data_IF_203903328204
#
_entry.id   IF_203903328204
#
_cell.length_a   1.000
_cell.length_b   1.000
_cell.length_c   1.000
_cell.angle_alpha   90.00
_cell.angle_beta   90.00
_cell.angle_gamma   90.00
#
_symmetry.space_group_name_H-M   'P 1'
#
loop_
_entity.id
_entity.type
_entity.pdbx_description
1 polymer ?
#
# COMPACT_ATOMS: atom_id res chain seq x y z
N UNK A 1 -8.84 -62.43 -55.24
CA UNK A 1 -8.40 -61.01 -54.88
C UNK A 1 -8.55 -60.23 -54.21
N UNK A 2 -10.08 -59.69 -54.64
CA UNK A 2 -10.41 -58.53 -54.70
C UNK A 2 -11.56 -58.19 -52.64
N UNK A 3 -11.81 -59.31 -52.51
CA UNK A 3 -12.18 -59.16 -51.22
C UNK A 3 -11.27 -58.69 -49.99
N UNK A 4 -10.28 -59.13 -50.04
CA UNK A 4 -9.29 -59.08 -48.79
C UNK A 4 -9.04 -57.62 -48.89
N UNK A 5 -8.89 -56.51 -49.75
CA UNK A 5 -8.54 -55.58 -50.21
C UNK A 5 -9.33 -54.33 -49.37
N UNK A 6 -11.14 -55.29 -49.74
CA UNK A 6 -12.01 -54.23 -48.88
C UNK A 6 -12.74 -54.06 -47.23
N UNK A 7 -11.64 -55.35 -46.62
CA UNK A 7 -11.80 -55.92 -45.35
C UNK A 7 -11.06 -54.62 -45.22
N UNK A 8 -9.23 -54.75 -45.31
CA UNK A 8 -8.59 -53.93 -44.80
C UNK A 8 -9.07 -52.46 -45.20
N UNK A 9 -9.67 -51.88 -45.66
CA UNK A 9 -9.91 -50.61 -45.95
C UNK A 9 -11.36 -50.30 -44.94
N UNK A 10 -12.19 -51.09 -44.83
CA UNK A 10 -13.24 -50.56 -44.01
C UNK A 10 -12.67 -50.72 -42.06
N UNK A 11 -11.51 -51.77 -42.04
CA UNK A 11 -11.14 -51.65 -40.76
C UNK A 11 -10.06 -50.33 -40.61
N UNK A 12 -9.68 -50.10 -41.72
CA UNK A 12 -8.71 -48.89 -41.33
C UNK A 12 -9.42 -47.25 -41.13
N UNK A 13 -10.89 -47.60 -41.68
CA UNK A 13 -12.08 -46.52 -41.74
C UNK A 13 -12.09 -46.53 -40.46
N UNK A 14 -12.56 -47.82 -39.82
CA UNK A 14 -13.14 -47.88 -38.12
C UNK A 14 -11.97 -47.16 -37.07
N UNK A 15 -10.53 -47.85 -37.44
CA UNK A 15 -9.49 -46.71 -36.88
C UNK A 15 -9.43 -45.69 -36.64
N UNK A 16 -9.27 -45.38 -38.13
CA UNK A 16 -9.76 -43.85 -38.26
C UNK A 16 -10.45 -43.01 -37.59
N UNK A 17 -11.58 -43.67 -37.43
CA UNK A 17 -12.98 -43.16 -36.72
C UNK A 17 -12.36 -43.15 -35.03
N UNK A 18 -12.37 -44.24 -34.68
CA UNK A 18 -11.81 -44.68 -33.27
C UNK A 18 -10.92 -43.40 -32.73
N UNK A 19 -9.77 -43.19 -33.82
CA UNK A 19 -8.86 -42.01 -33.66
C UNK A 19 -9.07 -40.53 -33.47
N UNK A 20 -10.05 -40.30 -34.35
CA UNK A 20 -11.05 -39.17 -34.05
C UNK A 20 -12.20 -38.81 -33.26
N UNK A 21 -12.52 -40.08 -32.55
CA UNK A 21 -13.48 -40.24 -31.68
C UNK A 21 -12.19 -39.79 -30.49
N UNK A 22 -11.53 -40.48 -30.09
CA UNK A 22 -10.34 -40.36 -29.53
C UNK A 22 -9.84 -38.72 -28.89
N UNK A 23 -9.20 -38.11 -30.13
CA UNK A 23 -8.99 -36.92 -29.94
C UNK A 23 -9.74 -35.93 -29.65
N UNK A 24 -11.52 -35.94 -29.83
CA UNK A 24 -12.15 -35.30 -29.60
C UNK A 24 -12.76 -35.42 -28.03
N UNK A 25 -11.98 -36.50 -27.12
CA UNK A 25 -11.96 -36.49 -25.65
C UNK A 25 -10.92 -35.55 -24.93
N UNK A 26 -10.17 -35.30 -25.51
CA UNK A 26 -9.10 -34.10 -24.85
C UNK A 26 -9.38 -32.82 -25.18
N UNK A 27 -10.15 -32.34 -23.93
CA UNK A 27 -10.87 -31.24 -23.72
C UNK A 27 -10.00 -30.21 -22.64
N UNK A 28 -9.59 -29.16 -22.97
CA UNK A 28 -9.30 -27.67 -22.16
C UNK A 28 -8.28 -28.08 -21.48
N UNK A 29 -6.73 -28.01 -21.47
CA UNK A 29 -5.73 -27.58 -20.71
C UNK A 29 -5.67 -26.40 -19.81
N UNK A 30 -6.54 -26.42 -18.70
CA UNK A 30 -6.10 -25.25 -17.83
C UNK A 30 -5.43 -24.79 -17.38
N UNK A 31 -4.54 -24.35 -18.27
CA UNK A 31 -3.20 -23.61 -17.64
C UNK A 31 -3.49 -21.77 -16.54
N UNK A 32 -3.52 -22.27 -15.32
CA UNK A 32 -3.48 -21.26 -14.57
C UNK A 32 -1.94 -20.62 -14.03
N UNK A 33 -1.90 -19.57 -14.32
CA UNK A 33 -0.54 -18.42 -14.12
C UNK A 33 -0.25 -19.12 -12.86
N UNK A 34 0.66 -19.49 -12.50
CA UNK A 34 1.64 -19.49 -11.31
C UNK A 34 1.20 -18.78 -10.15
N UNK A 35 1.08 -17.35 -10.88
CA UNK A 35 1.09 -16.31 -10.37
C UNK A 35 -0.35 -16.00 -9.18
N UNK A 36 -1.41 -16.75 -10.03
CA UNK A 36 -2.73 -16.45 -9.71
C UNK A 36 -3.09 -17.49 -8.64
N UNK A 37 -2.26 -18.82 -8.27
CA UNK A 37 -2.60 -20.06 -7.63
C UNK A 37 -1.45 -20.01 -6.31
N UNK A 38 -0.03 -19.00 -6.06
CA UNK A 38 0.77 -18.87 -5.16
C UNK A 38 1.31 -17.07 -4.83
N UNK A 39 0.70 -17.27 -3.68
CA UNK A 39 1.54 -16.42 -2.66
C UNK A 39 3.03 -16.58 -2.16
N UNK A 40 3.39 -15.37 -2.23
CA UNK A 40 4.82 -15.58 -1.97
C UNK A 40 4.78 -15.59 -0.25
N UNK A 41 5.63 -16.40 0.18
CA UNK A 41 5.52 -16.44 1.49
C UNK A 41 6.66 -15.83 2.47
N UNK A 42 6.19 -14.61 3.41
CA UNK A 42 6.74 -13.54 3.84
C UNK A 42 6.30 -12.29 3.31
N UNK A 43 5.55 -12.14 2.30
CA UNK A 43 5.50 -10.75 1.73
C UNK A 43 4.06 -9.92 3.48
N UNK A 44 4.58 -9.19 3.36
CA UNK A 44 3.93 -8.23 4.62
C UNK A 44 4.04 -6.72 3.85
N UNK A 45 3.04 -6.37 4.34
CA UNK A 45 2.84 -4.89 4.26
C UNK A 45 4.22 -4.05 5.17
N UNK A 46 4.44 -3.14 4.90
CA UNK A 46 5.28 -2.32 5.64
C UNK A 46 4.74 -1.37 6.16
N UNK A 47 4.22 -0.81 7.56
CA UNK A 47 4.03 0.10 8.55
C UNK A 47 5.03 1.24 8.64
N UNK A 48 4.76 2.25 8.11
CA UNK A 48 5.40 3.64 8.38
C UNK A 48 4.73 4.36 9.12
N UNK A 49 5.74 5.12 9.67
CA UNK A 49 5.17 5.62 11.27
C UNK A 49 5.90 7.31 11.07
N UNK A 50 5.07 8.31 10.80
CA UNK A 50 5.65 9.62 11.26
C UNK A 50 5.11 10.63 12.51
N UNK A 51 5.99 11.61 12.69
CA UNK A 51 5.71 12.58 14.02
C UNK A 51 5.71 13.76 13.14
N UNK A 52 4.54 14.27 13.03
CA UNK A 52 4.20 15.80 12.54
C UNK A 52 3.61 16.83 13.47
N UNK A 53 3.51 17.84 12.53
CA UNK A 53 2.75 19.06 13.41
C UNK A 53 1.70 19.42 12.23
N UNK A 54 0.73 19.63 12.45
CA UNK A 54 -0.29 20.51 11.91
C UNK A 54 -0.14 21.93 12.38
N UNK A 55 -0.32 22.90 11.34
CA UNK A 55 -0.65 24.23 11.48
C UNK A 55 -1.76 24.87 11.01
N UNK A 56 -2.52 25.96 11.21
CA UNK A 56 -3.70 26.62 10.89
C UNK A 56 -4.66 26.25 11.79
N UNK A 57 -4.96 25.38 12.41
CA UNK A 57 -6.41 24.92 13.18
C UNK A 57 -6.96 26.20 13.13
N UNK A 58 -8.51 26.08 13.20
CA UNK A 58 -9.51 27.83 13.75
C UNK A 58 -9.97 27.14 15.20
N UNK A 59 -8.81 27.25 16.27
CA UNK A 59 -9.30 26.94 17.41
C UNK A 59 -9.27 25.59 18.26
N UNK A 60 -9.13 24.72 17.01
CA UNK A 60 -9.49 23.00 17.61
C UNK A 60 -8.16 22.28 17.93
N UNK A 61 -6.79 22.79 17.45
CA UNK A 61 -5.21 22.21 18.25
C UNK A 61 -5.32 22.52 19.78
N UNK A 62 -4.12 21.89 19.51
CA UNK A 62 -3.82 21.43 21.18
C UNK A 62 -3.97 22.25 21.94
N UNK A 63 -3.94 22.12 23.57
CA UNK A 63 -3.88 22.70 24.39
C UNK A 63 -3.00 23.24 24.99
N UNK A 64 -1.78 21.97 25.43
CA UNK A 64 -0.87 21.69 25.79
C UNK A 64 0.46 22.08 25.70
N UNK A 65 1.44 22.60 26.72
CA UNK A 65 2.62 23.66 26.45
C UNK A 65 3.78 22.36 25.88
N UNK A 66 3.42 21.31 25.65
CA UNK A 66 3.81 20.00 24.85
C UNK A 66 3.68 20.33 23.51
N UNK A 67 3.16 20.89 22.62
CA UNK A 67 2.81 21.09 21.14
C UNK A 67 3.73 22.35 21.41
N UNK A 68 3.73 23.56 21.70
CA UNK A 68 4.39 24.48 21.84
C UNK A 68 5.83 24.28 22.07
N UNK A 69 6.10 23.63 22.72
CA UNK A 69 7.56 23.19 22.65
C UNK A 69 8.11 22.25 21.72
N UNK A 70 7.13 21.42 20.95
CA UNK A 70 7.37 20.69 19.72
C UNK A 70 7.56 21.41 18.07
N UNK A 71 7.12 22.87 18.59
CA UNK A 71 6.77 23.74 17.58
C UNK A 71 8.06 25.00 17.86
N UNK A 72 8.87 24.86 19.27
CA UNK A 72 10.22 25.99 19.18
C UNK A 72 10.98 24.96 18.87
N UNK A 73 10.97 24.19 19.32
CA UNK A 73 12.31 22.77 18.86
C UNK A 73 12.02 22.91 17.62
N UNK A 74 11.35 22.43 16.38
CA UNK A 74 11.00 22.85 15.12
C UNK A 74 11.57 23.91 14.27
N UNK A 75 11.36 25.20 14.89
CA UNK A 75 11.47 26.55 14.39
C UNK A 75 13.08 26.54 14.61
N UNK A 76 13.33 26.80 15.52
CA UNK A 76 14.64 26.92 16.39
C UNK A 76 15.40 25.97 15.56
N UNK A 77 15.30 24.62 15.08
CA UNK A 77 15.76 23.80 14.01
C UNK A 77 16.00 24.57 12.57
N UNK A 78 15.27 25.28 12.15
CA UNK A 78 14.95 25.90 10.99
C UNK A 78 16.05 27.52 10.74
N UNK A 79 16.44 27.51 12.07
CA UNK A 79 17.17 28.56 12.57
C UNK A 79 15.89 30.29 12.88
N UNK A 80 14.66 30.14 12.89
CA UNK A 80 13.94 31.08 13.40
C UNK A 80 13.74 31.06 14.95
N UNK A 81 13.88 31.82 15.54
CA UNK A 81 14.05 32.04 17.27
C UNK A 81 12.75 32.50 17.40
N UNK A 82 11.66 31.69 18.61
CA UNK A 82 10.42 31.60 18.50
C UNK A 82 10.81 31.72 20.01
N UNK A 83 9.75 33.04 20.45
CA UNK A 83 9.34 33.14 22.34
C UNK A 83 8.04 31.77 22.07
N UNK A 84 8.04 30.52 23.20
CA UNK A 84 7.56 29.94 23.32
C UNK A 84 5.94 30.72 23.22
N UNK A 85 6.11 31.38 24.36
CA UNK A 85 4.82 32.85 24.82
C UNK A 85 4.07 33.05 23.84
N UNK A 86 4.66 33.35 22.07
CA UNK A 86 4.29 33.92 21.18
C UNK A 86 3.39 32.97 20.33
N UNK A 87 3.17 31.61 20.53
CA UNK A 87 2.71 30.50 20.19
C UNK A 87 1.25 30.54 20.68
N UNK A 88 0.02 30.63 19.41
CA UNK A 88 -1.05 30.40 20.07
C UNK A 88 -1.05 29.27 20.13
N UNK A 89 -1.82 28.88 21.21
CA UNK A 89 -2.24 27.39 21.70
C UNK A 89 -3.99 27.04 21.06
N UNK A 90 -4.00 26.58 20.49
CA UNK A 90 -5.08 25.81 19.53
C UNK A 90 -5.31 26.07 18.03
N UNK A 91 -4.03 26.62 17.56
CA UNK A 91 -4.18 26.50 16.26
C UNK A 91 -3.44 25.90 15.39
N UNK A 92 -2.60 24.64 16.25
CA UNK A 92 -1.21 23.68 16.10
C UNK A 92 -2.07 22.18 17.02
N UNK A 93 -1.50 21.59 15.98
CA UNK A 93 -1.63 20.13 16.58
C UNK A 93 -0.16 19.26 16.49
N UNK A 94 0.16 18.76 17.74
CA UNK A 94 1.11 17.41 17.51
C UNK A 94 0.08 16.05 16.75
N UNK A 95 1.18 15.78 15.98
CA UNK A 95 0.08 14.38 15.16
C UNK A 95 1.08 13.32 14.78
N UNK A 96 0.22 12.02 14.83
CA UNK A 96 0.90 10.84 14.70
C UNK A 96 0.82 10.57 13.17
N UNK A 97 1.04 10.49 11.96
CA UNK A 97 1.02 9.84 10.75
C UNK A 97 1.18 8.07 10.80
N UNK A 98 0.15 7.56 10.12
CA UNK A 98 0.21 6.25 10.19
C UNK A 98 0.19 5.70 8.27
N UNK A 99 1.26 4.95 7.67
CA UNK A 99 0.69 4.81 6.26
C UNK A 99 1.55 3.60 5.92
N UNK A 100 0.46 2.54 5.38
CA UNK A 100 1.04 0.97 4.61
C UNK A 100 1.59 1.23 3.41
N UNK A 101 2.77 1.02 3.55
CA UNK A 101 3.64 0.52 1.99
C UNK A 101 3.35 -0.74 1.80
N UNK A 102 2.69 -1.17 0.36
CA UNK A 102 2.86 -2.29 0.22
C UNK A 102 3.42 -2.97 -0.75
N UNK A 103 3.39 -4.04 -0.48
CA UNK A 103 4.81 -4.73 -0.93
C UNK A 103 4.99 -4.27 -2.41
N UNK A 104 6.40 -4.25 -2.52
CA UNK A 104 7.29 -4.29 -3.95
C UNK A 104 6.48 -2.96 -4.26
N UNK A 105 6.00 -1.72 -3.68
CA UNK A 105 6.09 -0.48 -3.76
C UNK A 105 7.20 0.10 -4.83
N UNK A 106 7.02 0.91 -5.63
CA UNK A 106 7.70 0.83 -6.94
C UNK A 106 8.52 2.89 -6.00
N UNK A 107 9.01 3.30 -6.45
CA UNK A 107 9.18 4.93 -6.14
C UNK A 107 8.23 5.57 -6.43
N UNK A 108 7.53 6.79 -6.29
CA UNK A 108 6.84 7.39 -6.99
C UNK A 108 5.02 7.08 -6.86
N UNK A 109 5.01 5.90 -6.16
CA UNK A 109 3.49 5.79 -5.83
C UNK A 109 2.98 6.56 -4.67
N UNK A 110 1.66 7.14 -4.61
CA UNK A 110 0.83 7.58 -3.52
C UNK A 110 0.51 6.67 -2.41
N UNK A 111 0.35 6.90 -1.71
CA UNK A 111 -0.06 6.17 -0.22
C UNK A 111 -0.92 6.88 0.43
N UNK A 112 -2.35 6.20 0.83
CA UNK A 112 -2.77 6.54 1.80
C UNK A 112 -2.61 6.77 3.56
N UNK A 113 -2.49 7.82 3.53
CA UNK A 113 -1.97 7.80 5.58
C UNK A 113 -3.10 8.34 6.28
N UNK A 114 -3.14 7.73 7.63
CA UNK A 114 -4.16 8.05 8.77
C UNK A 114 -3.45 9.03 9.09
N UNK A 115 -3.95 10.03 9.53
CA UNK A 115 -3.90 11.06 10.77
C UNK A 115 -3.95 11.40 12.38
N UNK A 116 -3.73 11.43 13.28
CA UNK A 116 -4.18 11.14 14.43
C UNK A 116 -3.17 12.63 15.24
N UNK A 117 -4.26 13.04 16.18
CA UNK A 117 -3.72 13.63 17.42
C UNK A 117 -2.91 12.91 18.50
N UNK A 118 -2.03 13.24 18.95
CA UNK A 118 -0.94 13.15 19.71
C UNK A 118 -1.88 14.09 21.70
N UNK A 119 -2.13 14.92 20.86
CA UNK A 119 -2.52 15.63 21.88
C UNK A 119 -4.09 16.04 21.90
N UNK A 120 -4.38 17.47 22.83
CA UNK A 120 -5.83 17.29 23.36
C UNK A 120 -6.42 18.04 21.77
N UNK A 121 -5.98 18.52 20.77
CA UNK A 121 -6.88 18.66 19.53
C UNK A 121 -7.91 18.16 19.30
N UNK A 122 -9.20 19.40 19.24
CA UNK A 122 -10.58 18.87 19.24
C UNK A 122 -10.59 18.51 17.71
N UNK A 123 -10.14 18.71 16.98
CA UNK A 123 -10.11 18.25 15.46
C UNK A 123 -8.87 18.82 14.50
N UNK A 124 -8.65 17.94 13.66
CA UNK A 124 -7.62 18.81 12.45
C UNK A 124 -7.95 19.21 11.27
N UNK A 125 -9.01 19.32 11.36
CA UNK A 125 -10.05 20.05 9.80
C UNK A 125 -9.58 21.42 9.42
N UNK A 126 -9.57 21.44 8.48
CA UNK A 126 -9.05 22.52 7.81
C UNK A 126 -7.22 23.11 8.39
N UNK A 127 -6.92 22.45 9.14
CA UNK A 127 -5.29 22.26 9.36
C UNK A 127 -4.46 21.98 7.62
N UNK A 128 -3.00 22.31 7.80
CA UNK A 128 -1.97 21.95 7.41
C UNK A 128 -1.26 21.40 7.73
N UNK A 129 -0.59 20.01 7.55
CA UNK A 129 0.20 19.01 7.98
C UNK A 129 1.74 19.43 6.97
N UNK A 130 2.53 20.03 8.14
CA UNK A 130 3.80 19.94 7.31
C UNK A 130 4.05 19.05 7.19
N UNK A 131 5.96 18.99 5.84
CA UNK A 131 6.00 18.22 5.76
C UNK A 131 6.65 16.86 6.67
N UNK A 132 6.41 15.94 6.56
CA UNK A 132 6.98 14.82 7.69
C UNK A 132 7.38 13.87 6.80
N UNK A 133 8.54 12.93 7.59
CA UNK A 133 8.84 11.58 6.79
C UNK A 133 8.55 10.35 7.46
N UNK A 134 7.99 9.68 6.93
CA UNK A 134 7.35 8.58 7.49
C UNK A 134 8.40 7.63 7.12
N UNK A 135 9.11 7.17 8.49
CA UNK A 135 9.84 6.04 8.55
C UNK A 135 9.16 4.34 8.87
N UNK A 136 10.08 3.31 7.98
CA UNK A 136 9.59 1.87 8.30
C UNK A 136 9.82 1.57 9.63
N UNK A 137 9.84 0.51 10.16
CA UNK A 137 10.24 -0.42 11.23
C UNK A 137 11.78 -0.96 11.16
N UNK A 138 12.64 -0.67 10.09
CA UNK A 138 14.08 -0.32 9.95
C UNK A 138 14.45 0.82 9.80
N UNK A 139 14.08 2.04 10.08
CA UNK A 139 14.14 3.05 10.40
C UNK A 139 14.32 4.38 9.40
N UNK A 140 14.58 3.57 8.18
CA UNK A 140 14.50 4.22 7.16
C UNK A 140 13.37 5.29 6.49
N UNK A 141 13.74 5.92 6.53
CA UNK A 141 12.36 6.79 5.28
C UNK A 141 11.78 6.65 3.86
N UNK A 142 10.76 5.89 3.75
CA UNK A 142 9.67 5.87 2.41
C UNK A 142 9.09 6.60 1.91
N UNK A 143 8.56 7.65 2.81
CA UNK A 143 7.22 8.54 2.52
C UNK A 143 7.90 9.87 2.54
N UNK A 144 7.97 11.59 2.44
CA UNK A 144 7.93 12.71 2.65
C UNK A 144 6.30 13.32 2.51
#
# INVERSE_FOLDING_TARGET
>A
MKIKFKIISKSAIVFLLLFAVHCSLFTDVYAERIKDIASFEGVRDNQMIGYGIIVGLNGTGDKGKTAIQSISSMLERMGVTVNPDDIKTKSIAAVVITATLPQFAKPGIKTDALVSTIGDASSLQGGTLLLTPLKGPDGKVYGL
#
